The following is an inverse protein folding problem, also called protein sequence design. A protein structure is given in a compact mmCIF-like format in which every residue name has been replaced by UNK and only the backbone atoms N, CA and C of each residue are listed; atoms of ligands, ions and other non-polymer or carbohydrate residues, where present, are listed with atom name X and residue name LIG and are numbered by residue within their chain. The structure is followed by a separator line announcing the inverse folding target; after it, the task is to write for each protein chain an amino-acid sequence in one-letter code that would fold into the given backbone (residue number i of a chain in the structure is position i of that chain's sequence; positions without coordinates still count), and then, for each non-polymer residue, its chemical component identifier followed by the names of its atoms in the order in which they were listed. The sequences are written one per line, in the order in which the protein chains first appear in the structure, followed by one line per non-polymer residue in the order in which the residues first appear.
data_IF_561834432407
#
_entry.id   IF_561834432407
#
_cell.length_a   1.000
_cell.length_b   1.000
_cell.length_c   1.000
_cell.angle_alpha   90.00
_cell.angle_beta   90.00
_cell.angle_gamma   90.00
#
_symmetry.space_group_name_H-M   'P 1'
#
loop_
_entity.id
_entity.type
_entity.pdbx_description
1 polymer ?
#
# COMPACT_ATOMS: atom_id res chain seq x y z
N UNK A 1 -43.58 -31.73 -7.09
CA UNK A 1 -43.03 -30.51 -8.16
C UNK A 1 -42.14 -30.94 -8.96
N UNK A 2 -42.53 -31.40 -10.28
CA UNK A 2 -42.60 -31.06 -11.74
C UNK A 2 -41.64 -29.85 -12.00
N UNK A 3 -40.95 -30.99 -13.14
CA UNK A 3 -39.35 -30.45 -13.91
C UNK A 3 -40.24 -28.80 -13.99
N UNK A 4 -38.79 -27.96 -14.41
CA UNK A 4 -38.48 -27.13 -15.69
C UNK A 4 -37.20 -26.92 -16.46
N UNK A 5 -37.29 -27.53 -17.33
CA UNK A 5 -35.59 -27.90 -18.22
C UNK A 5 -36.05 -26.35 -19.07
N UNK A 6 -34.25 -25.58 -19.12
CA UNK A 6 -34.30 -24.63 -20.13
C UNK A 6 -33.27 -24.69 -20.53
N UNK A 7 -33.28 -25.28 -21.72
CA UNK A 7 -32.14 -25.29 -22.89
C UNK A 7 -32.28 -24.10 -23.78
N UNK A 8 -31.06 -23.18 -24.18
CA UNK A 8 -31.34 -22.58 -25.41
C UNK A 8 -29.82 -21.99 -24.82
N UNK A 9 -28.98 -22.08 -26.94
CA UNK A 9 -29.29 -22.15 -27.82
C UNK A 9 -27.55 -21.62 -28.69
N UNK A 10 -27.44 -22.44 -29.43
CA UNK A 10 -26.03 -21.86 -30.01
C UNK A 10 -25.76 -21.39 -30.94
N UNK A 11 -24.55 -20.34 -31.37
CA UNK A 11 -23.97 -20.09 -32.94
C UNK A 11 -23.16 -19.74 -32.88
N UNK A 12 -22.13 -20.04 -33.32
CA UNK A 12 -20.51 -19.66 -34.50
C UNK A 12 -20.66 -19.01 -35.07
N UNK A 13 -19.99 -18.09 -35.15
CA UNK A 13 -19.98 -17.57 -36.19
C UNK A 13 -18.43 -16.88 -36.56
N UNK A 14 -17.69 -17.44 -37.70
CA UNK A 14 -16.33 -16.88 -37.99
C UNK A 14 -16.43 -16.47 -39.31
N UNK A 15 -15.30 -15.17 -39.41
CA UNK A 15 -15.45 -14.36 -40.66
C UNK A 15 -13.69 -14.38 -40.69
N UNK A 16 -12.83 -14.73 -41.54
CA UNK A 16 -11.69 -14.14 -42.07
C UNK A 16 -12.15 -13.04 -43.68
N UNK A 17 -11.45 -11.75 -43.21
CA UNK A 17 -11.34 -11.18 -44.38
C UNK A 17 -9.74 -10.63 -44.56
N UNK A 18 -9.33 -11.46 -45.53
CA UNK A 18 -7.49 -10.89 -46.24
C UNK A 18 -7.93 -9.62 -47.54
N UNK A 19 -7.57 -8.79 -47.23
CA UNK A 19 -7.72 -7.79 -48.32
C UNK A 19 -5.88 -7.58 -48.89
N UNK A 20 -6.07 -8.23 -50.19
CA UNK A 20 -5.05 -7.79 -50.73
C UNK A 20 -5.46 -6.28 -51.36
N UNK A 21 -4.83 -5.52 -51.25
CA UNK A 21 -5.32 -4.13 -52.16
C UNK A 21 -3.25 -3.85 -52.77
N UNK A 22 -3.25 -3.36 -54.01
CA UNK A 22 -1.94 -2.72 -54.46
C UNK A 22 -1.82 -1.17 -54.68
N UNK A 23 -0.85 -0.81 -55.50
CA UNK A 23 -0.60 0.81 -55.70
C UNK A 23 -0.67 1.79 -55.12
N UNK A 24 0.58 2.46 -55.18
CA UNK A 24 0.63 3.93 -54.87
C UNK A 24 2.44 4.53 -54.16
N UNK A 25 3.37 4.35 -55.79
CA UNK A 25 4.41 5.02 -55.30
C UNK A 25 3.73 6.55 -55.36
N UNK A 26 4.17 7.17 -53.95
CA UNK A 26 4.22 8.85 -53.54
C UNK A 26 5.60 8.73 -53.16
N UNK A 27 6.20 9.61 -54.19
CA UNK A 27 7.72 10.53 -53.31
C UNK A 27 7.34 10.82 -51.48
N UNK A 28 8.11 10.38 -50.52
CA UNK A 28 8.26 11.01 -49.31
C UNK A 28 9.00 12.28 -49.68
N UNK A 29 8.05 13.48 -49.27
CA UNK A 29 8.28 14.60 -49.17
C UNK A 29 9.16 14.69 -47.65
N UNK A 30 9.88 14.50 -47.52
CA UNK A 30 10.99 14.90 -46.61
C UNK A 30 9.95 15.42 -45.14
N UNK A 31 9.28 15.14 -44.37
CA UNK A 31 8.75 15.42 -43.31
C UNK A 31 9.95 15.83 -42.33
N UNK A 32 10.23 16.96 -41.98
CA UNK A 32 11.27 17.72 -40.86
C UNK A 32 10.32 17.32 -39.41
N UNK A 33 10.77 15.53 -39.02
CA UNK A 33 10.34 14.96 -38.10
C UNK A 33 10.29 16.05 -37.02
N UNK A 34 9.49 16.79 -36.54
CA UNK A 34 9.68 17.44 -34.62
C UNK A 34 10.08 16.26 -33.95
N UNK A 35 11.34 15.68 -33.43
CA UNK A 35 11.40 14.68 -32.25
C UNK A 35 10.87 15.59 -31.24
N UNK A 36 9.76 14.88 -30.77
CA UNK A 36 9.24 15.30 -29.45
C UNK A 36 9.95 14.28 -28.54
N UNK A 37 11.26 14.74 -28.13
CA UNK A 37 11.94 14.43 -26.80
C UNK A 37 10.69 13.96 -25.92
N UNK A 38 10.76 12.65 -25.82
CA UNK A 38 9.36 12.61 -24.35
C UNK A 38 10.61 13.43 -23.13
N UNK A 39 9.55 13.65 -22.02
CA UNK A 39 10.49 14.36 -20.82
C UNK A 39 10.75 13.24 -20.43
N UNK A 40 12.56 13.13 -19.88
CA UNK A 40 12.92 12.33 -19.01
C UNK A 40 11.91 11.75 -18.30
N UNK A 41 11.72 10.24 -18.02
CA UNK A 41 11.17 9.69 -16.64
C UNK A 41 11.25 9.99 -15.90
N UNK A 42 11.10 11.13 -14.42
CA UNK A 42 11.94 10.82 -13.46
C UNK A 42 11.25 9.66 -12.72
N UNK A 43 12.44 8.80 -12.32
CA UNK A 43 12.15 7.77 -11.57
C UNK A 43 11.81 8.29 -10.17
N UNK A 44 10.89 7.99 -9.58
CA UNK A 44 10.66 8.41 -8.15
C UNK A 44 11.17 7.22 -6.69
N UNK A 45 11.70 7.87 -5.96
CA UNK A 45 12.50 7.03 -4.74
C UNK A 45 11.96 6.22 -4.46
N UNK A 46 12.25 4.79 -4.49
CA UNK A 46 11.63 3.74 -3.58
C UNK A 46 11.73 4.04 -2.09
N UNK A 47 10.79 4.08 -1.46
CA UNK A 47 10.61 4.26 0.13
C UNK A 47 11.89 2.79 0.92
N UNK A 48 12.88 3.69 1.67
CA UNK A 48 14.00 2.84 2.02
C UNK A 48 13.33 1.56 3.16
N UNK A 49 13.86 0.63 3.10
CA UNK A 49 14.39 -0.36 3.76
C UNK A 49 13.82 -0.54 5.22
N UNK A 50 13.58 -0.74 6.09
CA UNK A 50 13.80 -0.74 7.82
C UNK A 50 13.78 -2.05 8.10
N UNK A 51 14.83 -2.04 9.19
CA UNK A 51 15.27 -3.35 9.74
C UNK A 51 15.55 -3.14 11.66
N UNK A 52 15.13 -4.03 12.70
CA UNK A 52 15.37 -3.79 13.50
C UNK A 52 16.19 -4.31 14.30
N UNK A 53 17.31 -2.73 14.35
CA UNK A 53 18.59 -2.46 14.57
C UNK A 53 18.89 -1.92 15.86
N UNK A 54 17.97 -1.35 16.64
CA UNK A 54 18.69 -1.09 18.26
C UNK A 54 17.78 -1.24 18.89
N UNK A 55 18.20 -1.58 20.04
CA UNK A 55 17.04 -1.85 21.12
C UNK A 55 17.06 -0.41 22.00
N UNK A 56 15.31 0.44 22.01
CA UNK A 56 15.19 1.40 22.28
C UNK A 56 13.62 1.24 22.30
N UNK A 57 13.01 1.87 23.09
CA UNK A 57 11.76 2.49 22.89
C UNK A 57 11.19 3.35 21.50
N UNK A 58 9.53 3.00 20.87
CA UNK A 58 9.68 3.57 19.68
C UNK A 58 8.96 4.84 20.26
N UNK A 59 9.36 5.89 19.48
CA UNK A 59 9.11 7.36 20.12
C UNK A 59 7.62 7.91 19.94
N UNK A 60 6.74 7.17 19.40
CA UNK A 60 5.88 7.80 19.24
C UNK A 60 4.38 6.45 19.92
N UNK A 61 5.38 5.56 20.22
CA UNK A 61 4.10 4.34 20.48
C UNK A 61 4.60 3.30 21.64
N UNK A 62 4.20 2.96 22.75
CA UNK A 62 3.89 2.45 23.80
C UNK A 62 3.99 0.64 23.35
N UNK A 63 4.92 0.04 24.24
CA UNK A 63 4.83 -1.31 24.25
C UNK A 63 3.50 -1.51 24.67
N UNK A 64 2.78 -0.92 26.08
CA UNK A 64 1.95 -1.44 26.62
C UNK A 64 0.64 -1.21 25.68
N UNK A 65 0.56 -0.26 24.79
CA UNK A 65 -0.74 0.46 23.81
C UNK A 65 -0.49 -0.90 22.93
N UNK A 66 0.93 -1.18 22.55
CA UNK A 66 0.60 -2.17 21.61
C UNK A 66 -0.15 -3.37 22.01
N UNK A 67 0.51 -3.92 23.31
CA UNK A 67 -0.29 -5.22 24.20
C UNK A 67 -1.35 -4.73 24.36
N UNK A 68 -2.14 -3.80 24.95
CA UNK A 68 -3.54 -3.70 24.61
C UNK A 68 -4.41 -3.65 23.28
N UNK A 69 -3.63 -3.25 22.43
CA UNK A 69 -4.29 -3.15 20.99
C UNK A 69 -4.56 -4.46 19.90
N UNK A 70 -2.95 -5.34 20.40
CA UNK A 70 -2.89 -6.80 19.74
C UNK A 70 -3.37 -7.84 20.10
N UNK A 71 -3.40 -7.21 21.70
CA UNK A 71 -3.63 -9.03 22.58
C UNK A 71 -3.07 -9.39 22.85
N UNK A 72 -1.15 -9.72 22.46
CA UNK A 72 -0.12 -9.98 22.81
C UNK A 72 0.64 -9.21 23.20
N UNK A 73 1.46 -9.63 24.69
CA UNK A 73 2.50 -8.94 25.21
C UNK A 73 3.62 -8.63 24.47
N UNK A 74 4.09 -7.20 23.96
CA UNK A 74 5.03 -6.85 23.64
C UNK A 74 6.14 -6.83 24.56
N UNK A 75 7.52 -7.91 24.49
CA UNK A 75 7.95 -8.12 25.42
C UNK A 75 9.11 -7.08 25.34
N UNK A 76 9.45 -6.85 23.90
CA UNK A 76 11.08 -6.17 23.41
C UNK A 76 10.64 -5.17 22.31
N UNK A 77 10.98 -4.14 22.08
CA UNK A 77 11.39 -2.95 21.06
C UNK A 77 12.20 -2.69 20.77
N UNK A 78 12.90 -3.08 19.33
CA UNK A 78 13.55 -2.40 18.84
C UNK A 78 12.93 -1.45 17.10
N UNK A 79 14.24 -0.43 16.94
CA UNK A 79 14.04 0.81 16.37
C UNK A 79 14.93 0.37 14.90
N UNK A 80 14.40 1.23 13.88
CA UNK A 80 15.52 1.56 12.72
C UNK A 80 15.38 3.56 13.28
N UNK A 81 16.21 3.86 13.66
CA UNK A 81 16.77 5.48 13.09
C UNK A 81 17.22 6.08 11.97
N UNK A 82 17.33 5.25 11.00
CA UNK A 82 18.09 5.39 9.44
C UNK A 82 16.77 6.05 8.49
N UNK A 83 15.45 6.02 9.74
CA UNK A 83 14.41 6.67 9.08
C UNK A 83 13.88 7.87 9.75
N UNK A 84 13.19 8.98 9.61
CA UNK A 84 13.18 9.63 10.20
C UNK A 84 11.00 10.09 10.25
N UNK A 85 9.98 9.68 11.06
CA UNK A 85 10.37 9.35 12.32
C UNK A 85 10.69 7.65 12.09
N UNK A 86 11.27 7.68 13.18
CA UNK A 86 12.03 5.95 13.56
C UNK A 86 11.13 5.09 13.28
N UNK A 87 11.52 3.48 12.43
CA UNK A 87 10.71 2.54 12.66
C UNK A 87 10.79 1.86 14.01
N UNK A 88 9.51 1.08 14.39
CA UNK A 88 9.54 0.23 15.53
C UNK A 88 9.24 -0.92 15.37
N UNK A 89 9.51 -2.03 15.97
CA UNK A 89 9.42 -3.38 15.65
C UNK A 89 8.90 -3.98 17.01
N UNK A 90 7.71 -4.35 17.06
CA UNK A 90 7.31 -4.75 18.78
C UNK A 90 7.91 -6.20 18.30
N UNK A 91 8.64 -7.10 19.76
CA UNK A 91 8.67 -8.24 19.87
C UNK A 91 7.81 -8.89 20.69
N UNK A 92 7.23 -10.22 20.54
CA UNK A 92 6.78 -11.21 21.47
C UNK A 92 7.50 -11.66 22.79
N UNK A 93 7.20 -12.51 23.34
CA UNK A 93 7.63 -13.07 24.14
C UNK A 93 8.46 -14.64 23.79
N UNK A 94 8.35 -15.21 22.68
CA UNK A 94 9.37 -15.89 22.01
C UNK A 94 10.68 -15.46 21.07
N UNK A 95 10.11 -14.07 20.57
CA UNK A 95 11.66 -12.99 20.45
C UNK A 95 10.74 -12.77 18.96
N UNK A 96 9.24 -13.38 18.48
CA UNK A 96 9.07 -13.06 16.55
C UNK A 96 8.51 -11.42 16.93
N UNK A 97 9.01 -10.81 15.94
CA UNK A 97 8.19 -9.63 15.73
C UNK A 97 6.99 -9.83 15.32
N UNK A 98 5.91 -9.71 16.08
CA UNK A 98 4.33 -9.42 15.65
C UNK A 98 3.48 -8.09 15.51
N UNK A 99 4.01 -7.07 15.50
CA UNK A 99 4.01 -5.97 15.20
C UNK A 99 5.15 -5.10 14.66
N UNK A 100 4.69 -3.80 13.48
CA UNK A 100 5.65 -3.23 12.93
C UNK A 100 5.09 -1.98 12.54
N UNK A 101 5.60 -0.59 13.02
CA UNK A 101 5.18 0.72 12.29
C UNK A 101 6.40 1.45 11.26
N UNK A 102 5.78 2.28 10.66
CA UNK A 102 6.88 2.77 9.31
C UNK A 102 5.89 4.16 9.42
N UNK A 103 7.29 5.41 9.20
CA UNK A 103 6.13 6.51 9.01
C UNK A 103 7.59 6.95 8.09
N UNK A 104 7.10 7.23 6.53
CA UNK A 104 7.98 7.86 5.77
C UNK A 104 7.07 9.51 5.17
N UNK A 105 8.10 10.49 5.15
CA UNK A 105 7.67 11.49 4.46
C UNK A 105 8.47 11.39 2.68
N UNK A 106 7.63 11.53 1.83
CA UNK A 106 7.66 11.45 0.21
C UNK A 106 7.91 12.95 -0.01
N UNK A 107 7.62 12.90 -1.47
CA UNK A 107 7.64 13.89 -1.99
C UNK A 107 6.92 14.91 -2.56
N UNK A 108 5.67 14.43 -2.07
CA UNK A 108 4.36 15.24 -2.15
C UNK A 108 3.29 13.86 -1.68
N UNK A 109 2.19 15.00 -1.34
CA UNK A 109 0.61 14.56 -0.90
C UNK A 109 -0.13 13.59 -1.85
N UNK A 110 0.12 13.82 -3.48
CA UNK A 110 -0.43 12.73 -4.24
C UNK A 110 0.73 11.67 -4.30
N UNK A 111 2.14 11.90 -4.16
CA UNK A 111 2.74 10.72 -3.90
C UNK A 111 2.44 9.47 -2.52
N UNK A 112 2.27 10.43 -1.75
CA UNK A 112 1.40 9.89 -0.61
C UNK A 112 0.23 8.85 -1.04
N UNK A 113 -0.94 9.41 -1.24
CA UNK A 113 -1.95 9.02 -1.24
C UNK A 113 -1.37 7.53 -2.78
N UNK A 114 -1.12 7.88 -3.66
CA UNK A 114 -0.67 6.82 -4.74
C UNK A 114 0.10 5.27 -3.68
N UNK A 115 0.90 5.81 -3.23
CA UNK A 115 1.65 4.72 -2.23
C UNK A 115 0.57 4.01 -1.18
N UNK A 116 -0.52 4.55 -0.72
CA UNK A 116 -1.59 3.87 -0.19
C UNK A 116 -2.08 3.21 -0.72
N UNK A 117 -2.41 3.43 -2.50
CA UNK A 117 -3.78 3.21 -3.02
C UNK A 117 -2.63 1.95 -3.71
N UNK A 118 -1.59 1.97 -3.58
CA UNK A 118 -0.65 0.86 -4.12
C UNK A 118 -0.82 -0.42 -3.19
N UNK A 119 -1.05 0.32 -1.97
CA UNK A 119 -0.64 -1.34 -0.76
C UNK A 119 -2.17 -1.47 -0.28
N UNK A 120 -3.28 -0.21 -0.35
CA UNK A 120 -4.50 -0.89 0.06
C UNK A 120 -5.54 -0.40 -1.27
N UNK A 121 -5.56 -1.27 -1.96
CA UNK A 121 -6.43 -0.61 -3.10
C UNK A 121 -7.99 -0.69 -3.01
N UNK A 122 -8.58 0.70 -3.98
CA UNK A 122 -9.96 1.26 -3.34
C UNK A 122 -10.72 -0.29 -3.69
N UNK A 123 -11.44 -0.72 -2.70
CA UNK A 123 -12.69 -1.93 -3.09
C UNK A 123 -11.81 -3.24 -2.97
N UNK A 124 -10.68 -3.02 -3.00
CA UNK A 124 -9.85 -4.23 -2.16
C UNK A 124 -9.59 -4.34 -0.50
N UNK A 125 -9.42 -3.13 0.06
CA UNK A 125 -9.70 -2.41 1.27
C UNK A 125 -10.77 -2.06 1.64
N UNK A 126 -10.43 -2.23 3.05
CA UNK A 126 -11.31 -1.89 4.32
C UNK A 126 -10.63 -0.21 4.55
N UNK A 127 -11.90 0.61 4.41
CA UNK A 127 -11.16 2.01 4.73
C UNK A 127 -11.07 2.43 6.09
N UNK A 128 -9.99 3.30 6.17
CA UNK A 128 -9.78 3.95 7.82
C UNK A 128 -9.02 5.40 7.91
N UNK A 129 -9.75 5.75 9.02
CA UNK A 129 -9.27 6.97 9.43
C UNK A 129 -8.67 7.14 10.64
N UNK A 130 -7.53 7.74 10.90
CA UNK A 130 -6.84 7.72 12.31
C UNK A 130 -6.71 9.40 12.60
N UNK A 131 -7.67 10.30 12.54
CA UNK A 131 -7.78 11.87 12.67
C UNK A 131 -7.06 12.20 12.28
N UNK A 132 -6.39 13.43 12.61
CA UNK A 132 -5.49 14.38 12.04
C UNK A 132 -5.24 14.62 10.61
N UNK A 133 -6.38 14.24 9.83
CA UNK A 133 -6.33 14.08 8.59
C UNK A 133 -5.69 13.15 7.16
N UNK A 134 -5.05 11.99 8.72
CA UNK A 134 -4.95 10.34 8.08
C UNK A 134 -5.94 9.74 7.34
N UNK A 135 -5.90 8.84 6.48
CA UNK A 135 -6.81 8.00 5.73
C UNK A 135 -5.67 6.98 4.85
N UNK A 136 -7.05 6.32 4.79
CA UNK A 136 -6.54 4.99 3.92
C UNK A 136 -6.87 4.10 4.03
N UNK A 137 -6.04 2.63 4.04
CA UNK A 137 -6.98 1.43 3.86
C UNK A 137 -6.81 0.37 4.68
N UNK A 138 -7.64 -0.81 5.14
CA UNK A 138 -6.30 -2.04 5.86
C UNK A 138 -6.93 -2.89 4.89
N UNK A 139 -5.83 -3.94 4.51
CA UNK A 139 -5.89 -5.16 4.29
C UNK A 139 -5.36 -5.99 5.11
N UNK A 140 -6.17 -7.53 4.33
CA UNK A 140 -5.67 -8.88 5.71
C UNK A 140 -5.48 -9.68 4.38
N UNK A 141 -4.40 -10.56 5.13
CA UNK A 141 -3.80 -11.79 3.88
C UNK A 141 -2.95 -12.71 4.93
N UNK A 142 -2.41 -13.51 4.08
CA UNK A 142 -1.27 -14.28 4.63
C UNK A 142 -0.51 -13.59 5.86
N UNK A 143 0.01 -12.59 5.83
CA UNK A 143 1.05 -12.07 6.51
C UNK A 143 0.52 -11.37 7.40
N UNK A 144 -0.88 -11.10 7.83
CA UNK A 144 -1.66 -10.83 8.61
C UNK A 144 -2.15 -9.54 8.01
N UNK A 145 -2.33 -8.60 9.16
CA UNK A 145 -3.32 -7.15 8.77
C UNK A 145 -2.07 -6.31 8.39
N UNK A 146 -2.47 -5.43 7.17
CA UNK A 146 -2.04 -4.10 7.07
C UNK A 146 -2.88 -3.00 7.02
N UNK A 147 -2.59 -2.19 8.00
CA UNK A 147 -3.33 -0.40 8.06
C UNK A 147 -1.83 0.95 7.09
N UNK A 148 -2.58 1.00 5.94
CA UNK A 148 -1.63 1.99 5.25
C UNK A 148 -2.58 3.46 4.94
N UNK A 149 -2.02 4.26 5.73
CA UNK A 149 -2.30 5.98 5.09
C UNK A 149 -1.40 6.51 5.01
N UNK A 150 -2.09 8.20 4.51
CA UNK A 150 -1.57 9.16 3.93
C UNK A 150 -2.19 10.10 4.91
N UNK A 151 -1.41 11.14 5.02
CA UNK A 151 -1.57 12.54 5.67
C UNK A 151 -0.77 13.25 5.44
N UNK A 152 -0.78 14.65 4.70
CA UNK A 152 -0.17 15.29 4.01
C UNK A 152 0.65 14.97 3.17
N UNK A 153 2.14 14.79 3.18
CA UNK A 153 3.21 14.38 2.67
C UNK A 153 3.96 12.86 3.05
N UNK A 154 2.84 12.49 4.19
CA UNK A 154 3.81 11.28 4.62
C UNK A 154 2.12 9.84 4.60
N UNK A 155 3.44 9.01 4.99
CA UNK A 155 2.80 7.60 4.25
C UNK A 155 2.73 6.93 5.70
N UNK A 156 2.12 6.15 7.08
CA UNK A 156 1.86 5.61 8.21
C UNK A 156 1.85 4.12 7.60
N UNK A 157 2.34 3.19 7.79
CA UNK A 157 2.17 1.92 7.40
C UNK A 157 2.17 0.70 9.30
N UNK A 158 1.22 0.57 9.46
CA UNK A 158 1.11 -0.56 10.35
C UNK A 158 0.64 -1.80 10.34
N UNK A 159 1.43 -2.99 10.43
CA UNK A 159 1.91 -4.34 9.98
C UNK A 159 1.79 -5.22 11.73
N UNK A 160 0.59 -6.17 11.39
CA UNK A 160 0.26 -7.09 12.34
C UNK A 160 0.85 -8.21 11.78
N UNK A 161 1.40 -9.61 12.26
CA UNK A 161 0.89 -11.02 11.90
C UNK A 161 0.16 -11.62 12.41
N UNK A 162 -1.28 -10.79 13.09
CA UNK A 162 -2.00 -11.13 13.33
C UNK A 162 -3.02 -11.09 12.12
N UNK A 163 -4.08 -12.20 11.98
CA UNK A 163 -5.03 -11.78 10.85
C UNK A 163 -6.05 -11.03 11.04
N UNK A 164 -6.55 -10.50 12.57
CA UNK A 164 -7.45 -9.83 12.94
C UNK A 164 -7.19 -8.46 13.00
N UNK A 165 -7.33 -7.77 11.95
CA UNK A 165 -7.44 -6.03 11.90
C UNK A 165 -7.70 -4.89 12.96
N UNK A 166 -8.35 -5.69 14.23
CA UNK A 166 -8.33 -4.65 15.38
C UNK A 166 -7.11 -4.20 15.92
N UNK A 167 -6.46 -5.03 15.50
CA UNK A 167 -4.79 -4.26 15.88
C UNK A 167 -4.29 -3.00 15.50
N UNK A 168 -4.18 -3.08 14.15
CA UNK A 168 -3.76 -2.62 13.53
C UNK A 168 -4.05 -0.83 13.16
N UNK A 169 -5.99 -1.37 12.96
CA UNK A 169 -7.21 -0.35 13.28
C UNK A 169 -6.64 0.79 14.71
N UNK A 170 -6.36 0.47 15.78
CA UNK A 170 -6.28 0.95 17.21
C UNK A 170 -5.25 1.39 16.92
N UNK A 171 -3.75 0.93 16.69
CA UNK A 171 -2.51 1.52 16.53
C UNK A 171 -3.09 2.61 15.67
N UNK A 172 -3.34 2.64 14.35
CA UNK A 172 -3.42 3.88 13.74
C UNK A 172 -3.82 5.18 14.25
N UNK A 173 -5.17 4.50 15.03
CA UNK A 173 -5.96 5.87 15.80
C UNK A 173 -5.16 6.39 16.67
N UNK A 174 -4.35 5.37 17.31
CA UNK A 174 -3.23 5.80 18.16
C UNK A 174 -2.13 6.93 18.06
N UNK A 175 -1.97 6.63 16.60
CA UNK A 175 -0.38 7.52 16.18
C UNK A 175 -0.80 8.44 15.58
N UNK A 176 -2.25 8.21 14.59
CA UNK A 176 -2.17 9.35 13.77
C UNK A 176 -2.03 10.96 14.52
N UNK A 177 -3.16 10.98 15.58
CA UNK A 177 -2.94 12.73 16.56
C UNK A 177 -2.11 12.90 16.88
N UNK A 178 -0.93 11.71 16.75
CA UNK A 178 0.94 12.48 17.78
C UNK A 178 1.71 12.65 16.87
N UNK A 179 1.19 12.43 15.61
CA UNK A 179 2.00 12.32 14.65
C UNK A 179 2.24 14.07 13.29
N UNK A 180 0.88 14.71 14.09
CA UNK A 180 0.45 15.94 13.79
C UNK A 180 1.89 16.99 13.95
N UNK A 181 2.68 17.80 13.41
CA UNK A 181 3.91 18.41 13.70
C UNK A 181 2.95 19.85 12.55
#
# INVERSE_FOLDING_TARGET
MVLDTVALGAASVLLLGVLAGCSGSSEPAAEMGTIRTAPPETVEPELPPVEPVSEADCPYLSADEVSAAAGVPAADVRIDDGVDPAACFFYDADGAVHLTTTVYEVASPERAAELVAESAPPGESEPVEAGAGWSGGVTVGPAGALAVLSGDDRVLAVQSTGEEPGAVRSVVELIGPRLEN
#
